data_IF_325845364295
#
_entry.id   IF_325845364295
#
_cell.length_a   1.000
_cell.length_b   1.000
_cell.length_c   1.000
_cell.angle_alpha   90.00
_cell.angle_beta   90.00
_cell.angle_gamma   90.00
#
_symmetry.space_group_name_H-M   'P 1'
#
loop_
_entity.id
_entity.type
_entity.pdbx_description
1 polymer ?
#
# COMPACT_ATOMS: atom_id res chain seq x y z
N UNK A 1 19.55 7.96 28.13
CA UNK A 1 19.01 6.39 28.13
C UNK A 1 19.26 6.45 25.94
N UNK A 2 20.35 6.25 25.78
CA UNK A 2 20.53 5.71 24.45
C UNK A 2 19.41 5.13 23.90
N UNK A 3 18.64 5.47 22.91
CA UNK A 3 17.30 4.57 22.45
C UNK A 3 17.49 3.82 21.16
N UNK A 4 18.57 2.82 21.46
CA UNK A 4 19.04 1.74 20.24
C UNK A 4 17.51 1.57 19.74
N UNK A 5 17.91 2.13 18.45
CA UNK A 5 17.26 1.84 17.36
C UNK A 5 17.78 0.79 16.82
N UNK A 6 16.68 0.07 17.00
CA UNK A 6 16.93 -1.37 16.07
C UNK A 6 16.60 -1.22 14.84
N UNK A 7 17.63 -0.77 14.04
CA UNK A 7 17.61 -0.79 12.89
C UNK A 7 17.59 -2.48 12.05
N UNK A 8 16.46 -2.61 11.81
CA UNK A 8 16.41 -3.66 10.61
C UNK A 8 17.34 -3.84 9.73
N UNK A 9 18.19 -4.93 9.90
CA UNK A 9 18.98 -4.76 8.90
C UNK A 9 18.97 -4.40 7.45
N UNK A 10 18.92 -3.67 6.72
CA UNK A 10 18.25 -3.34 5.29
C UNK A 10 18.57 -4.18 4.45
N UNK A 11 17.95 -5.76 3.70
CA UNK A 11 18.35 -6.07 3.22
C UNK A 11 18.79 -5.04 1.49
N UNK A 12 19.98 -5.34 1.12
CA UNK A 12 20.55 -4.44 0.10
C UNK A 12 20.51 -5.08 -1.19
N UNK A 13 20.11 -6.33 -1.45
CA UNK A 13 19.86 -7.11 -2.63
C UNK A 13 18.85 -6.63 -2.91
N UNK A 14 17.80 -6.56 -2.15
CA UNK A 14 16.24 -6.17 -2.07
C UNK A 14 15.94 -5.23 -2.22
N UNK A 15 16.53 -4.26 -1.74
CA UNK A 15 16.75 -2.17 -2.19
C UNK A 15 17.28 -2.20 -3.23
N UNK A 16 18.59 -2.88 -3.85
CA UNK A 16 19.12 -2.66 -5.08
C UNK A 16 17.89 -3.38 -6.33
N UNK A 17 17.17 -3.93 -6.02
CA UNK A 17 16.47 -5.16 -7.12
C UNK A 17 17.17 -5.89 -7.69
N UNK A 18 18.72 -6.69 -7.11
CA UNK A 18 18.76 -7.82 -7.59
C UNK A 18 18.80 -8.68 -6.81
N UNK A 19 19.29 -10.15 -7.53
CA UNK A 19 19.36 -10.98 -6.85
C UNK A 19 20.38 -11.27 -5.93
N UNK A 20 20.77 -12.27 -4.56
CA UNK A 20 21.78 -12.24 -3.66
C UNK A 20 22.83 -12.99 -4.62
N UNK A 21 22.68 -13.72 -5.02
CA UNK A 21 23.70 -14.34 -6.14
C UNK A 21 23.97 -13.11 -7.75
N UNK A 22 23.68 -12.12 -7.26
CA UNK A 22 24.08 -11.34 -8.52
C UNK A 22 25.57 -11.01 -8.57
N UNK A 23 26.09 -10.81 -9.91
CA UNK A 23 27.69 -10.29 -10.48
C UNK A 23 27.84 -8.92 -10.02
N UNK A 24 29.01 -9.05 -9.73
CA UNK A 24 29.17 -7.45 -9.58
C UNK A 24 28.94 -6.58 -10.51
N UNK A 25 28.81 -7.10 -11.87
CA UNK A 25 28.39 -6.14 -13.11
C UNK A 25 27.07 -5.70 -12.49
N UNK A 26 26.05 -6.65 -12.42
CA UNK A 26 24.51 -6.45 -11.65
C UNK A 26 24.15 -5.68 -10.56
N UNK A 27 25.13 -5.65 -9.57
CA UNK A 27 25.29 -4.29 -8.70
C UNK A 27 25.89 -3.11 -8.94
N UNK A 28 26.47 -3.08 -9.87
CA UNK A 28 27.07 -2.14 -10.52
C UNK A 28 25.67 -1.25 -11.64
N UNK A 29 25.70 -2.29 -12.28
CA UNK A 29 24.59 -2.08 -13.39
C UNK A 29 23.14 -1.25 -12.33
N UNK A 30 22.85 -1.74 -11.72
CA UNK A 30 21.82 -1.55 -10.69
C UNK A 30 22.10 0.16 -9.84
N UNK A 31 23.12 -0.35 -9.24
CA UNK A 31 23.77 1.10 -8.83
C UNK A 31 23.55 2.21 -9.91
N UNK A 32 23.88 1.96 -10.81
CA UNK A 32 23.69 2.95 -12.02
C UNK A 32 22.60 4.01 -12.40
N UNK A 33 21.63 2.88 -12.49
CA UNK A 33 20.34 2.90 -12.83
C UNK A 33 19.55 3.38 -11.44
N UNK A 34 19.47 3.17 -10.44
CA UNK A 34 19.06 4.13 -9.46
C UNK A 34 19.82 5.43 -8.70
N UNK A 35 21.08 5.16 -9.21
CA UNK A 35 21.65 6.65 -8.34
C UNK A 35 21.09 8.05 -9.83
N UNK A 36 21.01 7.47 -11.26
CA UNK A 36 20.35 8.31 -11.67
C UNK A 36 19.43 9.16 -11.57
N UNK A 37 18.38 8.04 -11.07
CA UNK A 37 16.88 7.79 -10.70
C UNK A 37 16.89 9.13 -9.99
N UNK A 38 17.50 8.66 -8.51
CA UNK A 38 17.49 9.19 -7.05
C UNK A 38 18.51 10.19 -7.04
N UNK A 39 19.10 10.84 -7.96
CA UNK A 39 20.39 12.03 -7.92
C UNK A 39 19.58 13.54 -7.33
N UNK A 40 19.83 14.25 -6.56
CA UNK A 40 19.80 15.09 -5.60
C UNK A 40 18.89 16.16 -6.57
N UNK A 41 20.46 16.42 -7.38
CA UNK A 41 20.39 17.56 -8.85
C UNK A 41 18.87 17.53 -10.02
N UNK A 42 18.48 16.32 -9.53
CA UNK A 42 17.16 15.90 -10.71
C UNK A 42 16.03 16.16 -10.05
N UNK A 43 15.89 16.07 -8.90
CA UNK A 43 14.54 15.80 -8.28
C UNK A 43 14.73 16.62 -7.16
N UNK A 44 15.41 18.40 -7.69
CA UNK A 44 15.02 19.26 -6.61
C UNK A 44 15.34 19.53 -5.50
N UNK A 45 16.55 18.76 -4.96
CA UNK A 45 17.03 18.56 -3.80
C UNK A 45 15.60 17.96 -2.91
N UNK A 46 14.86 17.71 -2.68
CA UNK A 46 13.82 16.39 -2.49
C UNK A 46 14.57 15.68 -1.04
N UNK A 47 14.04 15.72 0.52
CA UNK A 47 15.06 15.01 0.89
C UNK A 47 14.76 13.54 0.91
N UNK A 48 13.47 13.10 -0.01
CA UNK A 48 12.99 11.73 0.02
C UNK A 48 13.99 11.19 -1.20
N UNK A 49 14.78 11.84 -2.20
CA UNK A 49 15.14 11.58 -3.22
C UNK A 49 17.08 11.34 -2.61
N UNK A 50 17.27 12.29 -1.60
CA UNK A 50 18.39 12.58 -0.87
C UNK A 50 18.34 11.02 -0.22
N UNK A 51 17.51 10.55 0.52
CA UNK A 51 18.09 9.37 1.37
C UNK A 51 17.81 8.37 0.40
N UNK A 52 16.87 7.96 0.10
CA UNK A 52 16.79 7.26 -1.02
C UNK A 52 18.61 6.75 -2.04
N UNK A 53 19.27 7.58 -2.87
CA UNK A 53 20.14 7.89 -2.88
C UNK A 53 21.27 7.72 -1.86
N UNK A 54 21.14 8.06 -0.56
CA UNK A 54 21.92 7.43 0.85
C UNK A 54 22.06 6.13 0.62
N UNK A 55 21.19 5.75 0.58
CA UNK A 55 20.80 4.07 0.30
C UNK A 55 21.03 3.48 -0.55
N UNK A 56 21.08 3.69 -1.70
CA UNK A 56 21.49 3.09 -2.89
C UNK A 56 22.99 3.02 -2.95
N UNK A 57 23.72 4.31 -2.29
CA UNK A 57 25.17 4.09 -2.16
C UNK A 57 25.82 3.40 -0.99
N UNK A 58 24.97 3.06 -0.10
CA UNK A 58 25.02 2.29 1.28
C UNK A 58 25.24 0.77 0.67
N UNK A 59 24.38 0.69 0.18
CA UNK A 59 24.08 -0.61 -0.54
C UNK A 59 25.17 -1.36 -1.74
N UNK A 60 25.72 -0.25 -2.78
CA UNK A 60 26.70 -0.40 -3.51
C UNK A 60 28.33 -0.88 -2.58
N UNK A 61 28.42 0.44 -1.95
CA UNK A 61 29.75 -0.12 -0.86
C UNK A 61 29.93 -1.15 -0.36
N UNK A 62 28.98 -1.80 0.12
CA UNK A 62 28.71 -2.76 1.82
C UNK A 62 28.85 -4.11 0.10
N UNK A 63 27.84 -4.02 -1.21
CA UNK A 63 27.80 -5.26 -1.86
C UNK A 63 29.20 -5.36 -2.70
N UNK A 64 29.92 -4.20 -3.15
CA UNK A 64 31.02 -4.13 -3.92
C UNK A 64 32.00 -5.06 -3.33
N UNK A 65 32.73 -4.15 -1.83
CA UNK A 65 33.43 -4.86 -0.91
C UNK A 65 33.28 -6.51 -0.84
N UNK A 66 34.71 -7.05 -0.46
CA UNK A 66 34.10 -8.33 -0.63
C UNK A 66 34.17 -9.24 0.80
N UNK A 67 34.71 -8.18 1.63
CA UNK A 67 34.89 -8.13 3.21
C UNK A 67 33.73 -7.85 3.56
N UNK A 68 33.02 -6.74 3.47
CA UNK A 68 31.93 -5.96 3.78
C UNK A 68 30.64 -7.16 3.27
N UNK A 69 30.86 -6.90 2.34
CA UNK A 69 29.56 -8.15 1.38
C UNK A 69 29.52 -9.37 2.50
N UNK A 70 30.42 -10.22 2.80
CA UNK A 70 30.56 -11.09 3.91
C UNK A 70 30.34 -11.28 5.16
N UNK A 71 30.61 -9.78 5.57
CA UNK A 71 29.62 -9.67 7.15
C UNK A 71 28.46 -9.71 6.78
N UNK A 72 28.35 -8.76 6.03
CA UNK A 72 26.73 -8.06 5.57
C UNK A 72 25.85 -9.28 5.44
N UNK A 73 26.03 -10.66 4.47
CA UNK A 73 25.37 -11.73 4.29
C UNK A 73 25.47 -12.65 5.27
N UNK A 74 26.84 -12.64 6.02
CA UNK A 74 26.76 -13.38 7.32
C UNK A 74 25.47 -13.13 8.41
N UNK A 75 25.38 -11.85 8.55
CA UNK A 75 24.51 -10.94 9.63
C UNK A 75 22.73 -10.99 8.74
N UNK A 76 22.96 -10.84 7.40
CA UNK A 76 21.48 -11.26 7.16
C UNK A 76 21.43 -12.14 7.14
N UNK A 77 21.88 -13.56 7.17
CA UNK A 77 21.18 -14.70 6.77
C UNK A 77 21.38 -14.99 8.73
N UNK A 78 21.90 -14.80 9.36
CA UNK A 78 21.63 -15.15 10.87
C UNK A 78 20.44 -14.20 11.76
N UNK A 79 20.29 -12.74 10.98
CA UNK A 79 18.51 -12.71 11.08
C UNK A 79 17.69 -13.20 10.45
N UNK A 80 17.95 -13.76 9.15
CA UNK A 80 16.75 -13.88 8.62
C UNK A 80 16.13 -15.50 9.36
N UNK A 81 17.44 -16.36 9.61
CA UNK A 81 17.00 -17.51 10.16
C UNK A 81 15.98 -17.06 11.61
N UNK A 82 16.07 -15.97 11.83
CA UNK A 82 15.79 -15.85 13.38
C UNK A 82 14.12 -15.06 13.40
N UNK A 83 14.06 -14.50 11.72
CA UNK A 83 12.48 -13.84 11.79
C UNK A 83 11.76 -14.28 10.60
N UNK A 84 12.08 -14.73 10.13
CA UNK A 84 11.26 -15.98 9.03
C UNK A 84 10.21 -16.60 9.95
N UNK A 85 8.22 -15.82 9.54
CA UNK A 85 7.24 -16.58 10.47
C UNK A 85 6.95 -18.32 9.53
N UNK A 86 6.55 -19.04 10.37
CA UNK A 86 5.92 -20.12 10.03
C UNK A 86 4.46 -20.31 9.82
N UNK A 87 3.85 -19.22 9.41
CA UNK A 87 2.20 -18.51 9.63
C UNK A 87 2.51 -18.08 8.21
N UNK A 88 1.36 -18.34 8.01
CA UNK A 88 0.93 -17.64 6.40
C UNK A 88 1.15 -16.15 6.96
N UNK A 89 1.24 -15.24 5.81
CA UNK A 89 1.46 -14.06 5.47
C UNK A 89 -0.01 -13.44 5.87
N UNK A 90 -0.20 -12.14 6.47
CA UNK A 90 -1.18 -11.72 6.71
C UNK A 90 -1.28 -10.09 6.35
N UNK A 91 -2.36 -9.39 5.86
CA UNK A 91 -2.01 -7.57 5.45
C UNK A 91 -3.24 -7.28 6.85
N UNK A 92 -2.46 -6.61 7.97
CA UNK A 92 -3.53 -6.44 9.11
C UNK A 92 -4.57 -4.99 8.31
N UNK A 93 -3.63 -4.23 7.70
CA UNK A 93 -3.95 -2.87 7.50
C UNK A 93 -3.56 -2.44 6.15
N UNK A 94 -4.22 -1.92 5.13
CA UNK A 94 -3.87 -1.29 3.54
C UNK A 94 -4.83 -0.02 3.42
N UNK A 95 -4.55 0.84 3.64
CA UNK A 95 -5.64 1.82 3.73
C UNK A 95 -4.66 3.36 2.93
N UNK A 96 -5.70 4.28 2.51
CA UNK A 96 -5.36 5.52 1.92
C UNK A 96 -6.06 6.70 2.50
N UNK A 97 -5.27 7.49 3.23
CA UNK A 97 -5.98 9.10 3.88
C UNK A 97 -7.65 9.25 3.09
N UNK A 98 -7.30 9.22 1.79
CA UNK A 98 -7.84 9.78 0.83
C UNK A 98 -8.24 9.07 -0.47
N UNK A 99 -9.34 8.65 -0.99
CA UNK A 99 -9.85 7.39 -2.06
C UNK A 99 -10.34 8.99 -3.00
N UNK A 100 -10.79 9.48 -2.87
CA UNK A 100 -10.62 10.70 -3.94
C UNK A 100 -9.52 11.89 -3.99
N UNK A 101 -9.15 12.20 -5.17
CA UNK A 101 -7.78 13.13 -4.85
C UNK A 101 -7.62 13.76 -6.04
N UNK A 102 -7.60 14.97 -6.08
CA UNK A 102 -7.19 16.10 -7.26
C UNK A 102 -5.70 16.19 -7.94
N UNK A 103 -5.58 15.88 -9.15
CA UNK A 103 -4.16 15.60 -9.49
C UNK A 103 -3.24 16.86 -9.14
N UNK A 104 -2.34 16.18 -8.54
CA UNK A 104 -0.99 16.80 -7.90
C UNK A 104 -1.55 17.08 -6.20
N UNK A 105 -2.55 16.38 -5.87
CA UNK A 105 -2.49 16.68 -4.30
C UNK A 105 -1.98 15.52 -3.82
N UNK A 106 -1.55 15.57 -2.23
CA UNK A 106 -0.52 13.96 -1.42
C UNK A 106 -1.62 13.61 -0.22
N UNK A 107 -1.36 12.46 -0.48
CA UNK A 107 -1.91 11.12 0.09
C UNK A 107 -1.09 10.23 0.92
N UNK A 108 -1.45 10.31 2.06
CA UNK A 108 -0.49 9.03 2.73
C UNK A 108 -1.38 7.92 2.49
N UNK A 109 -0.68 6.82 1.87
CA UNK A 109 -0.65 5.21 2.32
C UNK A 109 -0.30 4.73 3.40
N UNK A 110 -0.89 3.84 4.56
CA UNK A 110 -0.71 2.85 5.62
C UNK A 110 -0.47 1.52 5.37
N UNK A 111 0.16 0.96 5.76
CA UNK A 111 -0.11 -0.76 5.59
C UNK A 111 0.96 -0.95 7.14
N UNK A 112 0.39 -2.39 7.40
CA UNK A 112 0.87 -2.99 8.24
C UNK A 112 0.47 -4.57 7.82
N UNK A 113 1.79 -5.10 8.10
CA UNK A 113 1.66 -6.96 7.60
C UNK A 113 2.38 -7.85 8.54
N UNK A 114 2.00 -8.47 8.74
CA UNK A 114 2.18 -9.75 9.57
C UNK A 114 2.76 -11.19 9.08
N UNK A 115 3.50 -11.35 9.37
CA UNK A 115 4.49 -12.62 8.83
C UNK A 115 5.18 -13.13 7.36
N UNK A 116 5.30 -11.78 7.11
CA UNK A 116 5.43 -11.79 5.39
C UNK A 116 6.62 -11.41 5.59
N UNK A 117 8.16 -11.79 4.90
CA UNK A 117 9.45 -11.53 5.44
C UNK A 117 9.68 -10.03 4.03
N UNK A 118 8.77 -10.48 3.34
CA UNK A 118 8.99 -9.43 1.69
C UNK A 118 7.52 -8.07 1.44
N UNK A 119 7.27 -7.57 1.61
CA UNK A 119 6.34 -6.36 0.89
C UNK A 119 6.54 -5.56 0.06
N UNK A 120 6.01 -5.46 -0.94
CA UNK A 120 6.27 -5.21 -2.23
C UNK A 120 4.58 -4.37 -2.94
N UNK A 121 5.13 -2.85 -2.83
CA UNK A 121 4.00 -1.65 -3.26
C UNK A 121 4.13 -1.48 -4.30
N UNK A 122 3.17 -1.26 -5.70
CA UNK A 122 3.33 -1.54 -7.14
C UNK A 122 2.44 0.12 -6.94
N UNK A 123 2.86 0.70 -7.89
CA UNK A 123 4.15 1.30 -8.25
C UNK A 123 5.57 1.49 -7.50
N UNK A 124 5.38 1.78 -6.58
CA UNK A 124 6.72 1.93 -5.20
C UNK A 124 7.73 1.09 -5.16
N UNK A 125 7.58 0.19 -5.88
CA UNK A 125 8.75 -1.13 -5.49
C UNK A 125 8.50 -1.54 -3.88
N UNK A 126 9.95 -1.97 -3.43
CA UNK A 126 9.99 -2.46 -2.13
C UNK A 126 10.06 -2.10 -0.98
N UNK A 127 9.14 -2.53 0.12
CA UNK A 127 9.07 -1.55 1.42
C UNK A 127 9.17 -2.56 2.60
N UNK A 128 8.97 -1.95 3.59
CA UNK A 128 9.44 -2.29 4.94
C UNK A 128 7.77 -3.20 5.31
N UNK A 129 7.92 -3.96 6.32
CA UNK A 129 6.50 -4.73 6.36
C UNK A 129 5.32 -3.93 6.67
N UNK A 130 5.83 -2.79 7.94
CA UNK A 130 4.87 -1.87 8.36
C UNK A 130 5.27 -0.15 8.21
N UNK A 131 4.49 0.25 7.61
CA UNK A 131 4.38 1.76 7.86
C UNK A 131 3.51 2.87 7.27
N UNK A 132 4.13 3.76 6.89
CA UNK A 132 3.51 5.05 5.89
C UNK A 132 4.26 6.05 4.66
N UNK A 133 3.77 6.01 3.69
CA UNK A 133 4.08 6.94 2.75
C UNK A 133 3.04 7.95 2.03
N UNK A 134 3.68 8.85 2.20
CA UNK A 134 3.00 10.23 1.75
C UNK A 134 3.50 10.34 0.25
N UNK A 135 3.07 10.37 -1.04
CA UNK A 135 2.74 10.54 -2.39
C UNK A 135 2.23 11.88 -2.60
N UNK A 136 2.55 12.09 -3.51
CA UNK A 136 1.63 13.13 -5.00
C UNK A 136 1.54 12.88 -5.80
N UNK A 137 -0.45 12.26 -6.12
CA UNK A 137 -0.31 11.26 -7.63
C UNK A 137 0.01 12.63 -8.83
N UNK A 138 0.66 11.94 -9.79
CA UNK A 138 0.62 13.60 -10.85
C UNK A 138 0.04 13.06 -11.77
N UNK A 139 -0.34 11.50 -12.49
CA UNK A 139 -1.20 11.40 -13.37
C UNK A 139 -1.92 9.97 -12.78
N UNK A 140 -3.19 10.09 -13.52
CA UNK A 140 -4.29 8.96 -13.39
C UNK A 140 -4.29 8.45 -14.64
N UNK A 141 -4.90 7.18 -14.48
CA UNK A 141 -4.98 6.24 -16.28
C UNK A 141 -5.93 7.07 -16.87
N UNK A 142 -6.41 6.54 -17.85
CA UNK A 142 -7.22 6.90 -19.11
C UNK A 142 -8.66 6.82 -18.32
N UNK A 143 -8.82 6.36 -17.33
CA UNK A 143 -10.29 5.67 -16.44
C UNK A 143 -10.31 6.67 -15.27
N UNK A 144 -9.69 7.76 -14.88
CA UNK A 144 -9.10 8.53 -13.82
C UNK A 144 -8.98 7.69 -12.69
N UNK A 145 -8.20 6.46 -13.10
CA UNK A 145 -8.16 5.86 -11.74
C UNK A 145 -6.34 5.47 -11.27
N UNK A 146 -6.11 5.25 -10.26
CA UNK A 146 -4.87 5.28 -9.89
C UNK A 146 -4.73 3.90 -8.88
N UNK A 147 -4.37 2.16 -9.20
CA UNK A 147 -4.57 1.09 -8.32
C UNK A 147 -3.15 1.28 -7.77
N UNK A 148 -2.97 0.95 -6.36
CA UNK A 148 -2.11 0.74 -5.73
C UNK A 148 -2.36 -1.40 -5.32
N UNK A 149 -1.33 -2.02 -5.71
CA UNK A 149 -1.28 -2.91 -5.07
C UNK A 149 -0.30 -3.47 -4.35
N UNK A 150 -0.26 -3.66 -3.04
CA UNK A 150 0.49 -4.10 -1.73
C UNK A 150 0.58 -5.86 -2.16
N UNK A 151 1.76 -6.63 -2.37
CA UNK A 151 1.98 -8.29 -2.39
C UNK A 151 2.80 -8.21 -1.14
N UNK A 152 2.57 -9.30 -0.32
CA UNK A 152 3.22 -9.49 0.92
C UNK A 152 3.33 -11.13 1.02
N UNK A 153 4.79 -11.78 1.07
CA UNK A 153 5.33 -12.61 0.40
C UNK A 153 5.77 -13.61 1.41
N UNK A 154 5.64 -14.62 2.43
CA UNK A 154 6.22 -15.36 3.19
C UNK A 154 7.11 -16.50 1.88
N UNK A 155 8.55 -16.02 2.14
CA UNK A 155 9.55 -16.46 1.39
C UNK A 155 9.48 -18.03 1.55
N UNK A 156 9.80 -18.24 3.29
CA UNK A 156 9.49 -20.10 3.73
C UNK A 156 8.48 -20.59 3.05
N UNK A 157 7.15 -20.24 3.16
CA UNK A 157 6.11 -21.10 2.85
C UNK A 157 5.61 -21.06 1.33
N UNK A 158 6.36 -20.35 0.86
CA UNK A 158 6.05 -19.62 -0.87
C UNK A 158 5.05 -19.20 -0.96
N UNK A 159 4.06 -18.39 0.07
CA UNK A 159 2.77 -17.97 -0.43
C UNK A 159 2.82 -16.41 -0.61
N UNK A 160 1.74 -15.74 -1.19
CA UNK A 160 2.27 -14.47 -1.08
C UNK A 160 0.45 -13.83 -1.15
N UNK A 161 0.29 -13.29 -0.54
CA UNK A 161 -0.94 -12.34 -0.50
C UNK A 161 -0.99 -10.84 -1.20
N UNK A 162 -2.26 -10.28 -1.88
CA UNK A 162 -2.18 -9.29 -2.94
C UNK A 162 -3.16 -8.80 -2.30
N UNK A 163 -3.36 -7.63 -1.84
CA UNK A 163 -4.27 -6.20 -1.03
C UNK A 163 -3.89 -4.84 -2.55
N UNK A 164 -5.15 -4.72 -3.23
CA UNK A 164 -5.29 -3.13 -3.75
C UNK A 164 -6.15 -2.58 -3.71
N UNK A 165 -5.59 -0.97 -3.82
CA UNK A 165 -6.11 -0.06 -3.60
C UNK A 165 -6.71 1.16 -4.81
N UNK A 166 -7.96 1.64 -5.28
CA UNK A 166 -7.88 2.06 -6.04
C UNK A 166 -8.31 3.36 -5.76
N UNK A 167 -7.64 4.71 -6.25
CA UNK A 167 -7.83 5.79 -5.78
C UNK A 167 -8.36 6.44 -7.45
N UNK A 168 -9.19 7.53 -7.17
CA UNK A 168 -10.11 7.49 -7.93
C UNK A 168 -9.84 9.11 -8.24
N UNK A 169 -9.85 10.26 -9.67
CA UNK A 169 -9.44 11.64 -9.27
C UNK A 169 -11.12 12.32 -9.12
N UNK A 170 -10.54 13.25 -8.49
CA UNK A 170 -11.68 14.02 -8.66
C UNK A 170 -11.98 15.12 -9.64
N UNK A 171 -13.06 14.55 -10.90
CA UNK A 171 -13.17 15.94 -11.69
C UNK A 171 -14.12 17.15 -11.53
N UNK A 172 -13.76 18.00 -11.47
CA UNK A 172 -14.87 19.09 -10.57
C UNK A 172 -15.36 19.62 -11.79
N UNK A 173 -16.45 18.79 -11.88
CA UNK A 173 -17.92 19.07 -12.57
C UNK A 173 -18.90 20.12 -12.23
N UNK A 174 -18.26 21.27 -11.65
CA UNK A 174 -19.28 22.61 -10.96
C UNK A 174 -19.38 23.27 -11.95
N UNK A 175 -20.21 23.51 -12.44
CA UNK A 175 -20.91 24.65 -13.46
C UNK A 175 -20.28 25.94 -12.79
N UNK A 176 -19.39 26.92 -13.14
CA UNK A 176 -19.19 28.80 -12.72
C UNK A 176 -20.10 28.61 -12.69
N UNK A 177 -21.55 28.84 -11.44
CA UNK A 177 -22.24 29.38 -10.76
C UNK A 177 -21.00 30.50 -10.19
N UNK A 178 -21.20 31.93 -10.87
CA UNK A 178 -20.46 33.35 -10.51
C UNK A 178 -21.51 33.75 -9.22
N UNK A 179 -21.23 34.26 -8.18
CA UNK A 179 -21.87 35.19 -7.27
C UNK A 179 -22.81 34.38 -5.85
N UNK A 180 -22.74 34.38 -4.98
CA UNK A 180 -23.18 34.85 -3.42
C UNK A 180 -22.13 35.24 -2.57
N UNK A 181 -22.20 36.14 -1.68
CA UNK A 181 -21.53 36.76 -1.23
C UNK A 181 -22.22 36.66 0.48
N UNK A 182 -21.02 36.36 1.66
CA UNK A 182 -21.24 36.66 2.79
C UNK A 182 -22.59 35.82 3.86
N UNK A 183 -22.44 34.97 5.14
CA UNK A 183 -23.08 35.35 5.96
C UNK A 183 -22.91 34.05 6.77
N UNK A 184 -22.00 34.20 7.50
CA UNK A 184 -22.68 33.75 9.16
C UNK A 184 -22.11 31.94 9.67
N UNK A 185 -21.66 32.33 10.41
CA UNK A 185 -20.92 31.02 11.28
C UNK A 185 -22.25 31.37 13.03
N UNK A 186 -22.79 29.63 13.00
CA UNK A 186 -22.75 29.13 14.55
C UNK A 186 -23.44 28.11 14.40
N UNK A 187 -23.10 27.76 15.52
CA UNK A 187 -22.72 25.98 15.92
C UNK A 187 -23.89 25.25 16.32
N UNK A 188 -24.36 24.22 16.14
CA UNK A 188 -24.79 22.85 16.63
C UNK A 188 -24.71 21.71 15.96
N UNK A 189 -24.81 20.18 16.89
CA UNK A 189 -24.10 19.36 16.77
C UNK A 189 -24.94 18.48 16.14
N UNK A 190 -24.38 18.03 14.39
CA UNK A 190 -25.07 16.82 13.35
C UNK A 190 -25.00 15.66 14.13
N UNK A 191 -26.52 14.58 14.69
CA UNK A 191 -26.64 13.58 15.06
C UNK A 191 -25.62 12.50 14.28
N UNK A 192 -25.11 11.81 14.58
CA UNK A 192 -24.76 10.39 14.12
C UNK A 192 -26.22 9.85 13.66
N UNK A 193 -26.25 9.47 12.43
CA UNK A 193 -27.20 9.12 11.80
C UNK A 193 -26.66 7.36 11.69
N UNK A 194 -27.11 6.47 12.23
CA UNK A 194 -27.20 4.88 12.20
C UNK A 194 -27.29 4.54 10.92
N UNK A 195 -26.38 4.35 10.09
CA UNK A 195 -26.92 3.52 8.73
C UNK A 195 -28.07 2.46 8.85
N UNK A 196 -29.21 2.36 8.89
CA UNK A 196 -30.34 1.35 9.00
C UNK A 196 -29.70 0.99 7.61
N UNK A 197 -30.08 -0.28 7.87
CA UNK A 197 -29.81 -1.56 6.90
C UNK A 197 -31.48 -1.89 6.26
N UNK A 198 -31.84 -1.42 4.79
CA UNK A 198 -33.06 -1.65 4.25
C UNK A 198 -33.08 -3.48 4.00
N UNK A 199 -33.82 -4.15 4.62
CA UNK A 199 -34.60 -5.44 4.01
C UNK A 199 -34.91 -5.47 2.52
N UNK A 200 -34.43 -5.93 1.63
CA UNK A 200 -34.34 -6.23 0.51
C UNK A 200 -35.63 -7.17 0.53
N UNK A 201 -37.08 -6.75 -0.21
CA UNK A 201 -38.01 -7.63 -0.68
C UNK A 201 -37.80 -9.03 -0.64
N UNK A 202 -38.20 -9.48 0.49
CA UNK A 202 -39.02 -11.32 0.59
C UNK A 202 -40.06 -11.36 1.19
N UNK A 203 -40.95 -10.32 0.76
CA UNK A 203 -42.72 -10.57 1.20
C UNK A 203 -43.27 -11.11 0.18
N UNK A 204 -43.11 -11.09 -0.96
CA UNK A 204 -44.00 -11.28 -1.75
C UNK A 204 -44.42 -13.04 -2.34
N UNK A 205 -43.46 -13.81 -1.98
CA UNK A 205 -43.53 -15.44 -2.15
C UNK A 205 -44.26 -15.90 -1.03
N UNK A 206 -44.39 -15.83 0.39
CA UNK A 206 -44.75 -16.16 1.29
C UNK A 206 -46.67 -15.86 1.33
N UNK A 207 -47.34 -14.79 1.13
CA UNK A 207 -48.46 -14.59 0.49
C UNK A 207 -49.05 -15.62 -0.45
N UNK A 208 -48.44 -15.87 -1.44
CA UNK A 208 -48.76 -16.76 -2.31
C UNK A 208 -48.95 -18.34 -1.72
N UNK A 209 -47.95 -18.78 -1.25
CA UNK A 209 -48.09 -20.41 -1.04
C UNK A 209 -49.08 -20.41 0.53
N UNK A 210 -49.86 -19.28 1.12
CA UNK A 210 -50.73 -19.84 2.10
C UNK A 210 -52.08 -19.34 1.21
N UNK A 211 -52.26 -18.48 0.22
CA UNK A 211 -53.46 -18.05 -0.54
C UNK A 211 -54.06 -19.70 -1.22
N UNK A 212 -52.84 -20.29 -1.57
CA UNK A 212 -52.58 -21.36 -2.23
C UNK A 212 -53.06 -22.97 -1.50
N UNK A 213 -52.49 -22.74 -0.16
CA UNK A 213 -52.68 -23.68 0.61
C UNK A 213 -54.61 -23.30 1.13
N UNK A 214 -54.98 -22.40 0.56
CA UNK A 214 -56.28 -22.47 1.23
C UNK A 214 -57.52 -22.72 0.16
N UNK A 215 -56.83 -22.05 -0.87
CA UNK A 215 -57.73 -22.84 -2.04
C UNK A 215 -57.37 -24.25 -2.58
N UNK A 216 -56.00 -25.04 -1.54
CA UNK A 216 -55.85 -26.59 -1.89
C UNK A 216 -57.36 -27.17 -0.91
N UNK A 217 -57.51 -26.15 0.68
CA UNK A 217 -58.06 -27.16 1.66
C UNK A 217 -59.75 -26.92 1.05
N UNK A 218 -59.96 -25.88 0.37
CA UNK A 218 -61.59 -25.31 0.24
C UNK A 218 -62.05 -26.42 -0.91
N UNK A 219 -60.98 -27.25 -1.94
CA UNK A 219 -61.40 -28.14 -2.62
C UNK A 219 -61.92 -29.59 -2.23
N UNK A 220 -61.19 -30.12 -0.89
CA UNK A 220 -60.86 -31.27 -0.49
C UNK A 220 -62.39 -31.19 0.71
N UNK A 221 -63.03 -30.58 1.08
CA UNK A 221 -64.22 -30.77 1.92
C UNK A 221 -65.62 -30.17 1.44
#
# INVERSE_FOLDING_TARGET
MEITKFASVKDYYYFLGIARHASAEDIKKAYRKLSLKYHPDKNDNDEFFSDRFREVQEAYETLTDAGRKKLYDQNLNNQQQNTRSVLPPKIKNFSVSKIRVQKGEEITIYWNTYDADIVKIVPFGLEKPNGERRIRIKEFDTAGKFQILLHATNSLLHKTIVQGITITELIDNSPKNDKYESGESISEPVKRQKKEIKPQRMISVFVFLILLLMIIWLMLN
#
